data_IF_565255107440
#
_entry.id   IF_565255107440
#
_cell.length_a   1.000
_cell.length_b   1.000
_cell.length_c   1.000
_cell.angle_alpha   90.00
_cell.angle_beta   90.00
_cell.angle_gamma   90.00
#
_symmetry.space_group_name_H-M   'P 1'
#
loop_
_entity.id
_entity.type
_entity.pdbx_description
1 polymer ?
#
# COMPACT_ATOMS: atom_id res chain seq x y z
N UNK A 1 -57.78 -21.01 -1.44
CA UNK A 1 -58.22 -19.84 -1.61
C UNK A 1 -58.06 -19.19 -0.16
N UNK A 2 -57.08 -18.81 0.18
CA UNK A 2 -55.98 -18.05 -0.50
C UNK A 2 -54.22 -18.05 0.26
N UNK A 3 -53.51 -17.25 -0.75
CA UNK A 3 -51.87 -17.49 -0.14
C UNK A 3 -51.82 -16.59 0.67
N UNK A 4 -50.94 -16.83 1.65
CA UNK A 4 -50.18 -16.41 2.68
C UNK A 4 -48.98 -16.55 2.20
N UNK A 5 -48.71 -14.85 1.09
CA UNK A 5 -47.46 -14.94 0.63
C UNK A 5 -46.41 -14.69 1.88
N UNK A 6 -45.72 -15.30 1.88
CA UNK A 6 -44.08 -15.25 2.51
C UNK A 6 -42.93 -14.07 1.78
N UNK A 7 -43.59 -12.64 1.80
CA UNK A 7 -42.43 -11.55 1.80
C UNK A 7 -40.89 -12.17 2.17
N UNK A 8 -40.52 -12.40 1.54
CA UNK A 8 -38.97 -13.20 1.76
C UNK A 8 -38.39 -11.16 1.25
N UNK A 9 -38.57 -10.50 1.93
CA UNK A 9 -37.75 -8.79 1.52
C UNK A 9 -35.81 -9.36 1.27
N UNK A 10 -35.24 -9.05 0.03
CA UNK A 10 -33.83 -9.60 0.49
C UNK A 10 -33.32 -8.84 1.63
N UNK A 11 -33.16 -9.22 2.63
CA UNK A 11 -31.96 -8.33 3.34
C UNK A 11 -30.81 -7.46 2.60
N UNK A 12 -31.17 -6.39 2.04
CA UNK A 12 -30.76 -4.96 1.78
C UNK A 12 -29.46 -4.97 2.64
N UNK A 13 -28.03 -5.37 2.66
CA UNK A 13 -26.87 -5.05 2.98
C UNK A 13 -26.53 -3.91 2.97
N UNK A 14 -27.29 -3.56 4.47
CA UNK A 14 -27.21 -1.66 4.90
C UNK A 14 -25.27 -1.29 5.37
N UNK A 15 -24.58 -1.40 4.24
CA UNK A 15 -23.35 -1.30 4.83
C UNK A 15 -23.18 0.04 5.59
N UNK A 16 -23.24 0.24 6.96
CA UNK A 16 -23.17 0.89 8.02
C UNK A 16 -21.78 1.34 8.00
N UNK A 17 -21.03 2.92 6.80
CA UNK A 17 -19.70 3.42 7.10
C UNK A 17 -19.01 3.99 8.52
N UNK A 18 -18.52 3.02 8.64
CA UNK A 18 -17.62 3.49 10.12
C UNK A 18 -16.37 3.92 9.16
N UNK A 19 -15.27 5.16 9.70
CA UNK A 19 -14.53 5.45 9.51
C UNK A 19 -12.91 4.56 9.38
N UNK A 20 -13.43 3.14 10.76
CA UNK A 20 -12.34 2.13 10.47
C UNK A 20 -12.27 1.85 8.98
N UNK A 21 -13.16 1.60 8.32
CA UNK A 21 -13.12 1.34 6.43
C UNK A 21 -12.36 1.54 5.66
N UNK A 22 -11.69 3.52 6.25
CA UNK A 22 -11.25 4.30 5.52
C UNK A 22 -9.81 3.56 5.57
N UNK A 23 -9.48 3.13 6.81
CA UNK A 23 -7.97 2.98 7.45
C UNK A 23 -8.02 1.61 7.10
N UNK A 24 -9.03 0.89 6.78
CA UNK A 24 -8.89 -0.65 6.37
C UNK A 24 -8.33 -0.90 4.77
N UNK A 25 -8.96 0.16 3.89
CA UNK A 25 -8.64 0.69 2.36
C UNK A 25 -7.42 0.63 2.68
N UNK A 26 -6.69 1.49 3.03
CA UNK A 26 -5.39 2.48 3.03
C UNK A 26 -4.48 1.15 3.37
N UNK A 27 -4.72 0.48 4.81
CA UNK A 27 -4.19 -0.80 5.19
C UNK A 27 -3.96 -1.96 4.30
N UNK A 28 -4.85 -2.23 3.59
CA UNK A 28 -4.99 -3.00 1.99
C UNK A 28 -4.70 -2.58 0.94
N UNK A 29 -4.61 -1.37 0.73
CA UNK A 29 -3.95 -0.59 -0.34
C UNK A 29 -2.39 -0.95 -0.18
N UNK A 30 -1.56 -0.59 1.03
CA UNK A 30 -0.43 -0.62 1.27
C UNK A 30 0.35 -1.84 1.21
N UNK A 31 -0.34 -3.39 2.01
CA UNK A 31 -0.26 -4.63 2.01
C UNK A 31 -0.16 -4.98 0.20
N UNK A 32 -1.73 -4.43 -0.62
CA UNK A 32 -1.60 -4.88 -2.11
C UNK A 32 -0.22 -4.47 -2.52
N UNK A 33 0.53 -3.17 -2.62
CA UNK A 33 1.52 -2.61 -3.07
C UNK A 33 2.90 -3.24 -2.58
N UNK A 34 3.15 -3.61 -1.14
CA UNK A 34 4.00 -5.10 -0.75
C UNK A 34 4.23 -5.91 -1.55
N UNK A 35 2.65 -6.28 -1.69
CA UNK A 35 2.77 -7.97 -2.49
C UNK A 35 3.25 -7.36 -3.95
N UNK A 36 2.86 -6.51 -4.57
CA UNK A 36 3.29 -6.44 -5.78
C UNK A 36 4.80 -5.88 -5.90
N UNK A 37 5.67 -5.11 -5.12
CA UNK A 37 6.95 -4.99 -4.71
C UNK A 37 7.57 -6.18 -4.12
N UNK A 38 7.04 -7.53 -4.03
CA UNK A 38 7.87 -8.35 -3.42
C UNK A 38 9.31 -9.08 -4.75
N UNK A 39 9.35 -8.77 -5.46
CA UNK A 39 10.24 -8.84 -6.45
C UNK A 39 10.89 -9.26 -6.04
N UNK A 40 11.95 -8.33 -5.18
CA UNK A 40 13.37 -8.38 -4.77
C UNK A 40 13.65 -8.88 -3.69
N UNK A 41 12.80 -9.37 -2.74
CA UNK A 41 12.99 -10.82 -1.92
C UNK A 41 13.82 -11.93 -1.90
N UNK A 42 13.33 -12.92 -2.71
CA UNK A 42 13.93 -13.96 -3.67
C UNK A 42 15.42 -13.91 -4.13
N UNK A 43 15.89 -12.94 -4.11
CA UNK A 43 17.14 -12.63 -5.11
C UNK A 43 18.45 -12.93 -3.82
N UNK A 44 19.16 -13.44 -4.14
CA UNK A 44 20.34 -13.65 -3.23
C UNK A 44 21.42 -12.79 -3.88
N UNK A 45 22.39 -12.13 -3.19
CA UNK A 45 23.92 -11.89 -3.48
C UNK A 45 24.93 -13.21 -4.17
N UNK A 46 25.72 -13.08 -5.02
CA UNK A 46 26.19 -14.35 -5.43
C UNK A 46 27.86 -13.94 -5.28
N UNK A 47 28.48 -14.64 -4.73
CA UNK A 47 29.81 -14.05 -4.70
C UNK A 47 30.82 -14.64 -6.16
N UNK A 48 31.72 -13.88 -6.69
CA UNK A 48 32.32 -13.96 -7.74
C UNK A 48 33.12 -15.86 -7.74
N UNK A 49 32.96 -16.39 -6.91
CA UNK A 49 33.57 -17.88 -7.20
C UNK A 49 32.35 -18.92 -7.62
N UNK A 50 31.28 -18.50 -6.90
CA UNK A 50 29.80 -19.14 -7.07
C UNK A 50 29.18 -18.40 -8.49
N UNK A 51 29.78 -17.18 -9.39
CA UNK A 51 29.34 -16.92 -10.27
C UNK A 51 30.13 -17.36 -11.70
N UNK A 52 31.51 -17.49 -10.86
CA UNK A 52 32.10 -18.13 -12.28
C UNK A 52 31.81 -19.44 -12.23
N UNK A 53 31.24 -20.43 -11.24
CA UNK A 53 30.96 -21.97 -11.35
C UNK A 53 29.94 -21.94 -12.15
N UNK A 54 28.54 -21.05 -12.06
CA UNK A 54 27.47 -20.95 -12.41
C UNK A 54 27.25 -20.89 -14.31
N UNK A 55 28.64 -19.90 -14.88
CA UNK A 55 28.67 -19.16 -15.72
C UNK A 55 29.62 -20.49 -16.56
N UNK A 56 30.80 -20.95 -15.96
CA UNK A 56 30.78 -22.61 -16.65
C UNK A 56 30.21 -24.00 -16.65
N UNK A 57 29.38 -23.76 -15.95
CA UNK A 57 28.23 -25.03 -15.92
C UNK A 57 26.95 -24.44 -17.02
N UNK A 58 27.12 -23.67 -17.52
CA UNK A 58 26.43 -22.76 -18.58
C UNK A 58 24.51 -22.96 -17.92
N UNK A 59 24.50 -22.56 -16.66
CA UNK A 59 23.32 -22.67 -16.16
C UNK A 59 22.85 -21.18 -16.14
N UNK A 60 23.15 -19.94 -16.60
CA UNK A 60 22.75 -19.00 -16.81
C UNK A 60 22.39 -18.93 -18.19
N UNK A 61 20.51 -18.22 -18.33
CA UNK A 61 20.10 -18.08 -18.96
C UNK A 61 20.19 -16.59 -20.39
N UNK A 62 20.35 -15.29 -18.43
CA UNK A 62 20.11 -14.12 -19.33
C UNK A 62 20.80 -13.46 -17.65
N UNK A 63 21.62 -12.17 -18.40
CA UNK A 63 22.20 -11.42 -17.91
C UNK A 63 21.88 -9.62 -17.96
N UNK A 64 21.08 -9.39 -16.56
CA UNK A 64 20.75 -7.74 -16.82
C UNK A 64 21.44 -6.82 -15.90
N UNK A 65 22.40 -6.37 -16.76
CA UNK A 65 23.05 -5.23 -16.26
C UNK A 65 22.43 -3.88 -15.74
N UNK A 66 22.38 -3.64 -14.55
CA UNK A 66 21.08 -2.64 -14.01
C UNK A 66 22.41 -1.58 -13.54
N UNK A 67 22.28 -0.24 -13.80
CA UNK A 67 22.83 0.91 -13.40
C UNK A 67 24.01 1.12 -13.27
N UNK A 68 24.76 0.13 -14.40
CA UNK A 68 26.12 -0.50 -13.96
C UNK A 68 26.56 -0.58 -12.83
N UNK A 69 26.14 -1.10 -12.24
CA UNK A 69 26.58 -1.49 -10.83
C UNK A 69 26.96 -2.66 -10.15
N UNK A 70 25.74 -3.41 -10.62
CA UNK A 70 24.88 -5.23 -10.19
C UNK A 70 24.58 -5.43 -11.55
N UNK A 71 24.89 -7.28 -11.86
CA UNK A 71 24.01 -7.50 -12.18
C UNK A 71 22.87 -8.82 -12.08
N UNK A 72 21.86 -8.23 -12.86
CA UNK A 72 20.58 -9.78 -12.63
C UNK A 72 20.54 -10.91 -13.32
N UNK A 73 20.96 -11.89 -12.45
CA UNK A 73 21.29 -13.54 -12.96
C UNK A 73 19.83 -13.93 -13.14
N UNK A 74 19.54 -14.98 -14.03
CA UNK A 74 18.83 -15.27 -14.24
C UNK A 74 18.88 -16.71 -14.93
N UNK A 75 18.54 -17.66 -14.12
CA UNK A 75 18.71 -19.55 -14.37
C UNK A 75 17.90 -19.69 -15.33
N UNK A 76 18.40 -21.07 -16.28
CA UNK A 76 17.53 -21.70 -17.16
C UNK A 76 17.10 -22.41 -16.32
N UNK A 77 15.60 -22.61 -17.01
CA UNK A 77 14.43 -23.87 -16.77
C UNK A 77 15.16 -24.91 -16.12
N UNK A 78 15.90 -25.37 -17.12
CA UNK A 78 16.44 -26.94 -17.21
C UNK A 78 17.66 -27.07 -16.14
N UNK A 79 18.29 -26.05 -15.67
CA UNK A 79 19.24 -26.00 -14.39
C UNK A 79 18.24 -25.90 -13.08
N UNK A 80 17.46 -25.38 -13.04
CA UNK A 80 16.55 -25.08 -11.92
C UNK A 80 16.18 -26.44 -11.36
N UNK A 81 16.17 -27.41 -11.71
CA UNK A 81 15.50 -28.63 -11.03
C UNK A 81 17.16 -28.97 -10.28
N UNK A 82 18.34 -28.87 -10.40
CA UNK A 82 20.36 -28.82 -9.88
C UNK A 82 19.35 -29.18 -8.20
N UNK A 83 20.23 -29.70 -7.68
CA UNK A 83 20.41 -29.58 -5.78
C UNK A 83 20.71 -28.42 -5.24
N UNK A 84 21.58 -27.64 -6.02
CA UNK A 84 21.93 -26.16 -5.96
C UNK A 84 21.13 -25.12 -6.04
N UNK A 85 19.83 -25.35 -7.05
CA UNK A 85 18.72 -24.69 -7.04
C UNK A 85 17.56 -24.79 -5.74
N UNK A 86 17.31 -26.15 -5.55
CA UNK A 86 16.10 -26.60 -5.10
C UNK A 86 15.54 -25.45 -4.01
N UNK A 87 16.21 -25.49 -2.98
CA UNK A 87 16.07 -24.58 -1.69
C UNK A 87 15.07 -23.19 -2.33
N UNK A 88 15.90 -22.79 -3.33
CA UNK A 88 15.60 -21.33 -3.86
C UNK A 88 14.17 -21.27 -4.67
N UNK A 89 14.15 -22.15 -5.40
CA UNK A 89 12.90 -22.61 -6.30
C UNK A 89 11.72 -22.75 -5.24
N UNK A 90 11.85 -23.40 -3.83
CA UNK A 90 10.92 -24.08 -2.92
C UNK A 90 10.37 -22.46 -2.11
N UNK A 91 11.41 -21.42 -2.28
CA UNK A 91 10.64 -20.32 -1.40
C UNK A 91 9.54 -19.78 -1.89
N UNK A 92 8.39 -19.32 -1.27
CA UNK A 92 7.31 -18.39 -1.10
C UNK A 92 7.55 -17.69 -1.93
N UNK A 93 8.31 -16.87 -2.17
CA UNK A 93 8.70 -15.64 -3.20
C UNK A 93 9.43 -15.66 -5.10
N UNK A 94 9.89 -17.04 -4.87
CA UNK A 94 10.06 -17.43 -5.83
C UNK A 94 9.25 -17.19 -7.61
N UNK A 95 9.67 -16.83 -8.64
CA UNK A 95 8.96 -16.57 -9.55
C UNK A 95 10.06 -16.62 -10.80
N UNK A 96 9.84 -17.33 -11.67
CA UNK A 96 11.14 -17.84 -12.90
C UNK A 96 10.99 -16.27 -13.81
N UNK A 97 10.33 -15.57 -13.60
CA UNK A 97 10.25 -13.92 -14.58
C UNK A 97 11.51 -12.85 -13.29
N UNK A 98 11.21 -13.68 -12.55
CA UNK A 98 12.34 -12.71 -11.39
C UNK A 98 14.12 -13.19 -11.41
N UNK A 99 14.85 -12.52 -11.23
CA UNK A 99 15.99 -12.76 -11.29
C UNK A 99 16.50 -13.72 -9.96
N UNK A 100 17.12 -14.68 -9.97
CA UNK A 100 17.58 -15.78 -8.55
C UNK A 100 18.99 -15.17 -8.17
N UNK A 101 19.52 -14.18 -8.82
CA UNK A 101 20.72 -13.84 -8.34
C UNK A 101 21.26 -12.27 -8.25
N UNK A 102 21.76 -11.63 -7.95
CA UNK A 102 22.14 -10.39 -7.94
C UNK A 102 24.35 -10.17 -8.32
N UNK A 103 25.33 -9.99 -8.47
CA UNK A 103 26.02 -10.06 -8.63
C UNK A 103 26.92 -9.01 -8.86
N UNK A 104 27.49 -8.11 -7.99
CA UNK A 104 28.17 -7.00 -7.68
C UNK A 104 29.45 -7.17 -7.99
N UNK A 105 29.29 -6.99 -9.67
CA UNK A 105 30.64 -6.76 -10.63
C UNK A 105 31.68 -6.19 -10.38
N UNK A 106 31.71 -4.99 -9.64
CA UNK A 106 32.22 -3.70 -9.46
C UNK A 106 32.89 -3.14 -10.65
N UNK A 107 33.81 -3.01 -11.73
CA UNK A 107 34.06 -2.35 -12.45
C UNK A 107 33.06 -3.10 -13.91
N UNK A 108 32.62 -2.16 -14.54
CA UNK A 108 31.77 -2.70 -15.50
C UNK A 108 32.03 -3.26 -16.23
N UNK A 109 33.73 -2.28 -17.15
CA UNK A 109 34.24 -2.37 -18.53
C UNK A 109 34.86 -4.06 -17.95
N UNK A 110 35.89 -4.52 -17.15
CA UNK A 110 36.08 -5.47 -16.70
C UNK A 110 35.18 -6.68 -16.92
N UNK A 111 34.06 -6.42 -16.26
CA UNK A 111 33.04 -7.69 -16.26
C UNK A 111 33.00 -8.04 -17.69
N UNK A 112 32.26 -7.19 -18.70
CA UNK A 112 32.04 -7.32 -19.76
C UNK A 112 33.05 -8.24 -20.47
N UNK A 113 34.32 -7.60 -20.66
CA UNK A 113 35.49 -7.99 -21.03
C UNK A 113 35.29 -9.47 -20.59
N UNK A 114 35.52 -9.89 -19.11
CA UNK A 114 35.78 -11.35 -18.69
C UNK A 114 34.43 -11.76 -19.22
N UNK A 115 33.31 -11.30 -19.46
CA UNK A 115 32.27 -12.77 -19.73
C UNK A 115 32.05 -12.78 -21.03
N UNK A 116 32.34 -11.74 -22.17
CA UNK A 116 32.81 -11.97 -23.67
C UNK A 116 33.69 -13.22 -23.88
N UNK A 117 34.75 -12.94 -23.17
CA UNK A 117 36.06 -13.71 -22.93
C UNK A 117 35.53 -15.02 -23.11
N UNK A 118 34.80 -15.45 -22.07
CA UNK A 118 34.30 -16.53 -21.36
C UNK A 118 33.07 -17.39 -22.25
N UNK A 119 32.28 -16.66 -22.86
CA UNK A 119 31.28 -17.00 -23.79
C UNK A 119 31.66 -17.18 -25.25
N UNK A 120 33.00 -16.39 -25.34
CA UNK A 120 33.42 -17.46 -26.90
C UNK A 120 34.60 -18.36 -26.43
N UNK A 121 34.79 -18.65 -25.17
CA UNK A 121 35.81 -19.71 -24.99
C UNK A 121 35.03 -21.19 -24.64
N UNK A 122 33.91 -21.01 -23.82
CA UNK A 122 33.32 -22.09 -23.69
C UNK A 122 31.85 -22.43 -24.36
N UNK A 123 31.57 -21.42 -25.23
CA UNK A 123 30.67 -21.55 -26.04
C UNK A 123 29.03 -21.24 -25.58
N UNK A 124 29.43 -20.53 -24.23
CA UNK A 124 27.93 -19.99 -23.40
C UNK A 124 27.06 -19.44 -24.10
N UNK A 125 25.76 -20.47 -23.85
CA UNK A 125 24.67 -19.71 -24.43
C UNK A 125 23.91 -18.67 -23.23
N UNK A 126 23.49 -17.53 -23.16
CA UNK A 126 22.94 -16.71 -22.65
C UNK A 126 23.06 -15.18 -23.37
N UNK A 127 21.87 -14.82 -22.84
CA UNK A 127 21.23 -13.34 -23.14
C UNK A 127 22.07 -12.07 -22.21
N UNK A 128 22.67 -11.23 -22.71
CA UNK A 128 23.08 -9.96 -21.85
C UNK A 128 22.25 -8.81 -22.57
N UNK A 129 21.61 -8.09 -21.35
CA UNK A 129 21.04 -6.52 -21.86
C UNK A 129 21.35 -5.67 -20.26
N UNK A 130 21.45 -4.48 -21.04
CA UNK A 130 21.55 -3.45 -19.89
C UNK A 130 20.49 -2.23 -19.53
N UNK A 131 20.33 -2.20 -18.71
CA UNK A 131 18.97 -1.66 -18.28
C UNK A 131 19.13 -0.59 -16.93
N UNK A 132 18.50 0.66 -17.11
CA UNK A 132 18.76 1.62 -15.72
C UNK A 132 16.91 1.41 -15.05
N UNK A 133 17.08 1.47 -13.88
CA UNK A 133 16.32 0.91 -12.72
C UNK A 133 16.26 2.40 -11.83
N UNK A 134 15.08 3.14 -11.45
CA UNK A 134 14.59 4.46 -10.68
C UNK A 134 14.44 3.40 -9.71
N UNK A 135 15.84 4.18 -8.31
CA UNK A 135 15.94 3.86 -6.98
C UNK A 135 14.58 3.68 -6.30
N UNK A 136 13.88 2.77 -5.13
CA UNK A 136 12.98 2.98 -4.76
C UNK A 136 12.94 4.30 -3.70
N UNK A 137 14.53 4.81 -3.53
CA UNK A 137 14.44 6.02 -2.57
C UNK A 137 14.23 7.44 -3.51
N UNK A 138 14.69 7.29 -4.57
CA UNK A 138 14.31 8.32 -5.72
C UNK A 138 12.50 8.32 -5.55
N UNK A 139 12.23 7.62 -5.85
CA UNK A 139 10.30 7.32 -6.01
C UNK A 139 10.03 7.68 -4.61
N UNK A 140 10.74 7.49 -3.76
CA UNK A 140 10.12 8.24 -2.14
C UNK A 140 10.27 9.70 -2.22
N UNK A 141 11.46 10.13 -2.79
CA UNK A 141 11.66 11.39 -2.60
C UNK A 141 10.42 12.00 -3.51
N UNK A 142 9.86 11.92 -4.71
CA UNK A 142 8.73 12.14 -5.40
C UNK A 142 7.32 12.55 -4.57
N UNK A 143 7.19 11.29 -4.08
CA UNK A 143 6.17 11.10 -2.87
C UNK A 143 6.00 12.27 -1.77
N UNK A 144 7.27 12.29 -1.47
CA UNK A 144 7.50 13.49 0.19
C UNK A 144 6.84 14.63 0.04
N UNK A 145 6.37 14.96 -0.75
CA UNK A 145 5.41 16.50 -0.34
C UNK A 145 4.15 15.81 -0.30
N UNK A 146 3.58 14.96 -0.83
CA UNK A 146 2.35 14.56 -0.90
C UNK A 146 2.38 13.87 0.58
N UNK A 147 2.96 13.09 0.46
CA UNK A 147 2.78 12.34 2.36
C UNK A 147 2.69 14.00 3.26
N UNK A 148 3.77 14.58 3.42
CA UNK A 148 3.93 15.31 3.78
C UNK A 148 1.96 16.67 4.25
N UNK A 149 1.96 16.60 2.93
CA UNK A 149 0.48 17.33 2.77
C UNK A 149 -0.67 16.47 3.62
N UNK A 150 -0.75 15.64 3.44
CA UNK A 150 -1.34 14.02 3.79
C UNK A 150 -1.21 14.56 5.35
N UNK A 151 -0.09 14.22 6.12
CA UNK A 151 0.38 14.23 7.71
C UNK A 151 -0.27 15.31 8.11
N UNK A 152 -0.21 17.19 7.14
CA UNK A 152 -0.37 18.30 7.89
C UNK A 152 -2.00 18.29 7.95
N UNK A 153 -2.50 17.68 7.20
CA UNK A 153 -4.32 17.74 6.55
C UNK A 153 -4.49 16.74 7.61
N UNK A 154 -4.14 15.64 8.02
CA UNK A 154 -4.36 14.52 9.30
C UNK A 154 -3.91 15.41 10.36
N UNK A 155 -3.11 16.00 11.24
CA UNK A 155 -2.70 17.02 11.98
C UNK A 155 -3.67 17.84 12.06
N UNK A 156 -4.29 18.19 11.40
CA UNK A 156 -5.50 19.24 11.31
C UNK A 156 -6.90 18.97 12.17
N UNK A 157 -7.28 17.63 11.36
CA UNK A 157 -8.57 16.77 11.09
C UNK A 157 -8.03 16.54 12.74
N UNK A 158 -7.34 15.61 13.20
CA UNK A 158 -6.57 15.43 14.65
C UNK A 158 -7.11 16.26 15.84
N UNK A 159 -6.42 17.62 15.07
CA UNK A 159 -6.89 18.99 16.01
C UNK A 159 -8.31 19.13 16.24
N UNK A 160 -8.88 19.73 15.02
CA UNK A 160 -10.61 19.70 14.87
C UNK A 160 -11.52 18.67 15.83
N UNK A 161 -11.26 17.78 15.51
CA UNK A 161 -11.91 16.27 16.00
C UNK A 161 -11.98 16.44 18.20
N UNK A 162 -10.64 17.05 18.09
CA UNK A 162 -10.22 16.72 19.72
C UNK A 162 -11.20 17.70 20.78
N UNK A 163 -11.37 19.09 20.46
CA UNK A 163 -12.06 20.53 20.98
C UNK A 163 -13.25 20.46 21.32
N UNK A 164 -13.99 19.65 20.86
CA UNK A 164 -15.60 19.75 21.52
C UNK A 164 -15.75 17.96 20.98
N UNK A 165 -16.51 16.66 21.80
CA UNK A 165 -17.15 16.21 21.83
C UNK A 165 -17.27 15.44 20.54
N UNK A 166 -16.95 14.07 20.02
CA UNK A 166 -18.02 12.99 19.87
C UNK A 166 -18.92 13.34 18.38
N UNK A 167 -17.82 14.19 17.11
CA UNK A 167 -18.54 14.33 15.81
C UNK A 167 -17.40 14.05 14.90
N UNK A 168 -17.28 13.53 14.06
CA UNK A 168 -15.78 13.83 12.58
C UNK A 168 -16.47 15.04 11.98
N UNK A 169 -15.70 15.17 10.73
CA UNK A 169 -15.60 16.09 10.02
C UNK A 169 -17.43 15.43 9.66
N UNK A 170 -18.30 16.97 9.91
CA UNK A 170 -19.74 16.57 9.55
C UNK A 170 -20.65 16.88 11.10
N UNK A 171 -19.98 16.13 12.20
CA UNK A 171 -21.11 16.23 13.48
C UNK A 171 -22.10 17.62 13.71
N UNK A 172 -20.84 18.91 13.65
CA UNK A 172 -21.06 20.16 14.34
C UNK A 172 -22.16 20.75 12.88
N UNK A 173 -22.07 20.50 11.48
CA UNK A 173 -22.70 20.94 10.59
C UNK A 173 -24.74 20.71 10.36
N UNK A 174 -24.21 18.96 10.90
CA UNK A 174 -25.84 18.37 11.35
C UNK A 174 -26.77 18.60 12.72
N UNK A 175 -25.75 18.93 13.87
CA UNK A 175 -26.23 19.92 14.42
C UNK A 175 -27.23 21.21 14.82
N UNK A 176 -26.76 22.32 13.66
CA UNK A 176 -27.30 23.35 13.27
C UNK A 176 -29.03 23.03 12.76
N UNK A 177 -29.76 23.07 13.70
CA UNK A 177 -31.02 22.28 13.29
C UNK A 177 -31.79 21.38 14.28
N UNK A 178 -31.06 21.30 15.48
CA UNK A 178 -31.98 20.59 16.80
C UNK A 178 -32.00 21.86 17.64
N UNK A 179 -33.15 22.76 16.59
CA UNK A 179 -33.72 23.41 18.13
C UNK A 179 -34.15 22.61 19.57
N UNK A 180 -33.91 23.51 20.48
CA UNK A 180 -34.10 22.51 21.65
C UNK A 180 -35.52 23.56 21.89
N UNK A 181 -36.65 22.77 21.01
CA UNK A 181 -38.40 23.68 20.67
C UNK A 181 -38.68 22.89 22.42
N UNK A 182 -38.58 23.82 23.49
CA UNK A 182 -39.08 23.64 24.87
C UNK A 182 -40.86 23.89 24.35
N UNK A 183 -41.13 22.22 24.29
CA UNK A 183 -42.31 22.33 24.50
C UNK A 183 -43.19 23.06 25.74
N UNK A 184 -43.88 23.99 25.36
CA UNK A 184 -44.33 24.82 26.99
C UNK A 184 -45.94 24.09 26.57
N UNK A 185 -46.21 23.14 27.53
CA UNK A 185 -47.00 22.38 27.81
C UNK A 185 -48.42 23.74 27.86
N UNK A 186 -49.46 23.45 26.85
CA UNK A 186 -50.46 24.58 27.58
C UNK A 186 -51.12 24.48 29.24
N UNK A 187 -51.04 23.59 29.93
CA UNK A 187 -51.26 23.56 31.21
C UNK A 187 -50.36 24.35 32.63
N UNK A 188 -48.84 24.46 31.98
CA UNK A 188 -48.48 25.39 32.63
C UNK A 188 -48.87 26.81 32.02
N UNK A 189 -50.09 27.30 32.27
CA UNK A 189 -51.46 28.14 32.56
C UNK A 189 -50.01 29.36 33.86
N UNK A 190 -49.21 30.24 32.69
CA UNK A 190 -48.61 31.20 33.67
C UNK A 190 -49.94 32.20 33.53
N UNK A 191 -50.53 31.99 34.81
CA UNK A 191 -51.63 33.06 35.39
C UNK A 191 -51.07 34.20 35.77
N UNK A 192 -50.78 35.08 34.63
CA UNK A 192 -50.21 36.17 35.61
C UNK A 192 -51.21 37.48 35.10
N UNK A 193 -52.03 37.93 36.11
CA UNK A 193 -53.21 38.91 35.94
C UNK A 193 -52.77 39.85 36.09
N UNK A 194 -53.71 41.34 34.96
CA UNK A 194 -53.26 42.35 35.65
C UNK A 194 -53.20 43.12 36.70
N UNK A 195 -53.87 42.56 38.03
CA UNK A 195 -53.40 42.53 39.53
C UNK A 195 -51.67 42.06 39.83
N UNK A 196 -51.20 41.27 39.31
CA UNK A 196 -50.18 40.86 40.08
C UNK A 196 -48.84 41.90 39.04
N UNK A 197 -49.03 43.03 38.08
CA UNK A 197 -48.27 43.79 37.85
C UNK A 197 -48.35 45.11 38.86
N UNK A 198 -47.77 44.76 40.05
CA UNK A 198 -47.47 46.32 40.86
C UNK A 198 -47.42 47.47 40.46
N UNK A 199 -48.07 48.62 40.37
CA UNK A 199 -47.76 49.85 40.50
C UNK A 199 -47.85 50.45 39.04
N UNK A 200 -49.08 50.79 38.29
CA UNK A 200 -49.06 52.52 37.85
C UNK A 200 -50.83 52.72 38.27
N UNK A 201 -50.42 53.48 39.37
CA UNK A 201 -51.36 54.26 39.54
C UNK A 201 -51.36 55.54 39.36
N UNK A 202 -51.92 55.96 38.18
CA UNK A 202 -51.08 57.04 37.41
C UNK A 202 -51.25 57.06 35.85
N UNK A 203 -52.69 57.32 35.67
CA UNK A 203 -53.02 57.74 34.10
C UNK A 203 -53.81 58.82 34.48
#
# INVERSE_FOLDING_TARGET
MDQDKKDKNPKEFKFKFNFYWVYGILFALIIGYQFFNTADMATNNLSSNEFNEILEDNDIKKIVIVNNDFANIYIKESALDKDKYKEKKETPFFNKNNPLYIYNFGDLQNFENNLESQKAQHNLDFDKEATSQTSIWDSVLVWLPFIFIIAIWIFIMRRMSGAGGGGGPGGQIFNIGKSKAKLFDQDQKVRTTFKDVAGLEGA
#
